data_IF_539401890341
#
_entry.id   IF_539401890341
#
_cell.length_a   1.000
_cell.length_b   1.000
_cell.length_c   1.000
_cell.angle_alpha   90.00
_cell.angle_beta   90.00
_cell.angle_gamma   90.00
#
_symmetry.space_group_name_H-M   'P 1'
#
loop_
_entity.id
_entity.type
_entity.pdbx_description
1 polymer ?
#
# COMPACT_ATOMS: atom_id res chain seq x y z
N UNK A 1 -5.78 22.40 0.23
CA UNK A 1 -4.80 22.43 -0.44
C UNK A 1 -4.27 20.90 -0.97
N UNK A 2 -4.14 20.77 -2.03
CA UNK A 2 -4.12 19.15 -2.34
C UNK A 2 -3.06 18.69 -1.86
N UNK A 3 -3.51 17.58 -1.37
CA UNK A 3 -2.15 16.54 -0.90
C UNK A 3 -1.94 15.15 -1.49
N UNK A 4 -1.05 14.53 -2.25
CA UNK A 4 -1.26 13.32 -2.79
C UNK A 4 -0.33 12.40 -2.40
N UNK A 5 -0.82 11.28 -2.20
CA UNK A 5 0.07 10.01 -1.51
C UNK A 5 -0.01 8.67 -2.82
N UNK A 6 0.98 8.05 -3.30
CA UNK A 6 1.10 7.39 -4.39
C UNK A 6 1.27 5.92 -3.26
N UNK A 7 0.60 5.02 -3.57
CA UNK A 7 1.27 3.91 -3.05
C UNK A 7 0.24 2.30 -4.63
N UNK A 8 0.90 1.23 -3.70
CA UNK A 8 0.42 -0.14 -4.99
C UNK A 8 -1.08 -0.34 -4.98
N UNK A 9 -2.00 -1.04 -5.64
CA UNK A 9 -2.53 -1.60 -5.72
C UNK A 9 -3.40 -2.38 -4.42
N UNK A 10 -2.63 -3.55 -4.19
CA UNK A 10 -2.73 -4.30 -3.21
C UNK A 10 -2.82 -3.30 -1.77
N UNK A 11 -1.89 -2.45 -1.72
CA UNK A 11 -1.55 -1.46 -0.38
C UNK A 11 -2.97 -0.77 -0.37
N UNK A 12 -3.22 -0.18 -1.23
CA UNK A 12 -4.38 0.99 -1.14
C UNK A 12 -5.62 0.00 -0.58
N UNK A 13 -5.63 -1.12 -1.04
CA UNK A 13 -6.93 -1.71 -0.50
C UNK A 13 -7.01 -2.15 1.15
N UNK A 14 -6.18 -2.38 2.03
CA UNK A 14 -5.40 -2.15 3.51
C UNK A 14 -5.45 -0.55 4.13
N UNK A 15 -5.64 0.27 2.82
CA UNK A 15 -5.24 2.03 3.37
C UNK A 15 -6.89 2.00 3.73
N UNK A 16 -7.54 1.26 2.61
CA UNK A 16 -8.71 1.81 2.42
C UNK A 16 -9.97 1.41 3.23
N UNK A 17 -9.75 0.12 4.17
CA UNK A 17 -10.25 -0.65 4.85
C UNK A 17 -10.01 -0.03 6.41
N UNK A 18 -8.82 0.83 6.45
CA UNK A 18 -8.35 0.83 7.63
C UNK A 18 -7.71 2.29 7.63
N UNK A 19 -6.77 2.71 7.94
CA UNK A 19 -6.24 3.68 7.81
C UNK A 19 -4.88 3.47 6.97
N UNK A 20 -4.13 5.32 6.50
CA UNK A 20 -3.23 4.94 6.33
C UNK A 20 -2.31 5.60 7.30
N UNK A 21 -1.40 4.80 7.76
CA UNK A 21 -0.66 4.59 9.12
C UNK A 21 0.84 4.05 9.09
N UNK A 22 1.40 3.05 7.74
CA UNK A 22 1.95 2.86 8.01
C UNK A 22 3.27 3.46 6.95
N UNK A 23 4.74 3.79 7.60
CA UNK A 23 5.95 4.81 7.08
C UNK A 23 6.85 4.99 8.09
N UNK A 24 7.70 5.42 7.29
CA UNK A 24 8.82 5.74 8.27
C UNK A 24 9.46 7.32 7.84
N UNK A 25 10.39 8.21 8.37
CA UNK A 25 11.28 9.14 8.56
C UNK A 25 12.57 8.45 8.92
N UNK A 26 13.67 8.84 7.88
CA UNK A 26 14.91 8.71 8.52
C UNK A 26 15.12 10.14 8.99
N UNK A 27 15.97 9.79 10.11
CA UNK A 27 16.92 11.58 10.55
C UNK A 27 18.49 11.35 9.88
N UNK A 28 18.41 12.36 9.96
CA UNK A 28 19.92 12.98 9.86
C UNK A 28 21.02 12.44 10.99
N UNK A 29 20.20 12.24 12.11
CA UNK A 29 21.09 11.45 13.65
C UNK A 29 21.43 9.42 13.36
N UNK A 30 20.53 9.39 12.05
CA UNK A 30 20.77 7.74 11.91
C UNK A 30 19.29 7.34 12.66
N UNK A 31 18.69 7.51 13.34
CA UNK A 31 17.35 7.31 14.46
C UNK A 31 16.22 7.34 12.67
N UNK A 32 15.34 6.74 13.41
CA UNK A 32 13.83 6.47 12.59
C UNK A 32 12.84 6.91 13.14
N UNK A 33 12.16 7.41 12.69
CA UNK A 33 10.47 7.70 12.98
C UNK A 33 9.61 6.67 12.78
N UNK A 34 8.69 6.59 13.25
CA UNK A 34 7.70 5.02 12.36
C UNK A 34 6.47 6.01 12.61
N UNK A 35 5.27 5.64 12.00
CA UNK A 35 4.40 5.71 11.77
C UNK A 35 4.21 7.40 11.44
N UNK A 36 4.83 7.80 9.96
CA UNK A 36 4.78 8.65 9.46
C UNK A 36 4.47 8.61 7.94
N UNK A 37 3.49 9.15 7.57
CA UNK A 37 2.87 9.63 6.21
C UNK A 37 3.41 10.22 5.39
N UNK A 38 3.61 10.25 4.04
CA UNK A 38 4.38 10.90 2.71
C UNK A 38 3.35 11.53 2.37
N UNK A 39 3.38 12.72 2.30
CA UNK A 39 2.20 13.63 0.78
C UNK A 39 3.39 14.30 0.10
N UNK A 40 2.79 14.41 -0.78
CA UNK A 40 3.79 15.31 -2.16
C UNK A 40 2.21 16.27 -3.15
N UNK A 41 2.76 17.91 -2.90
CA UNK A 41 1.94 18.47 -3.78
C UNK A 41 1.81 18.09 -4.94
N UNK A 42 2.75 17.39 -5.57
CA UNK A 42 3.03 16.73 -7.02
C UNK A 42 1.89 16.06 -7.31
N UNK A 43 1.00 16.47 -8.43
CA UNK A 43 0.02 15.36 -9.16
C UNK A 43 0.87 14.11 -9.42
N UNK A 44 1.62 13.74 -9.32
CA UNK A 44 2.48 12.62 -10.44
C UNK A 44 3.55 11.86 -9.59
N UNK A 45 3.93 10.91 -9.69
CA UNK A 45 4.79 10.43 -8.93
C UNK A 45 6.54 10.79 -9.04
N UNK A 46 6.83 11.01 -10.14
CA UNK A 46 8.05 12.04 -11.38
C UNK A 46 8.94 12.70 -10.17
N UNK A 47 10.08 12.44 -9.24
CA UNK A 47 10.19 13.10 -8.02
C UNK A 47 9.98 12.91 -7.19
N UNK A 48 8.93 12.12 -6.37
CA UNK A 48 8.78 12.29 -5.01
C UNK A 48 9.20 10.73 -4.34
N UNK A 49 10.30 10.03 -5.28
CA UNK A 49 11.25 9.18 -4.55
C UNK A 49 10.31 7.99 -4.14
N UNK A 50 9.10 7.60 -4.61
CA UNK A 50 8.02 6.40 -4.72
C UNK A 50 8.51 6.04 -5.91
N UNK A 51 8.82 4.47 -5.51
CA UNK A 51 8.81 3.45 -6.80
C UNK A 51 7.85 3.21 -7.70
N UNK A 52 8.32 3.52 -8.53
CA UNK A 52 7.62 3.51 -10.26
C UNK A 52 7.52 1.85 -10.58
N UNK A 53 8.01 0.96 -10.50
CA UNK A 53 8.28 -0.33 -11.24
C UNK A 53 8.36 -1.19 -9.98
N UNK A 54 8.13 -2.53 -10.00
CA UNK A 54 8.06 -3.78 -9.39
C UNK A 54 9.49 -4.09 -9.93
N UNK A 55 9.97 -4.64 -8.82
CA UNK A 55 11.47 -5.27 -8.77
C UNK A 55 11.92 -5.60 -7.17
N UNK A 56 13.23 -6.36 -7.85
CA UNK A 56 13.54 -7.04 -6.14
C UNK A 56 14.22 -6.17 -5.79
N UNK A 57 14.70 -6.00 -4.24
CA UNK A 57 15.28 -4.86 -3.75
C UNK A 57 16.84 -4.96 -3.62
N UNK A 58 17.51 -4.20 -3.74
CA UNK A 58 19.23 -4.89 -3.64
C UNK A 58 19.40 -4.92 -1.97
N UNK A 59 20.63 -5.86 -1.52
CA UNK A 59 21.24 -6.18 -0.32
C UNK A 59 20.93 -5.34 0.39
N UNK A 60 21.64 -3.74 0.53
CA UNK A 60 21.19 -2.79 1.28
C UNK A 60 20.04 -2.27 1.46
N UNK A 61 18.77 -2.00 0.49
CA UNK A 61 17.28 -2.12 0.92
C UNK A 61 16.54 -3.04 1.91
N UNK A 62 17.30 -4.32 1.68
CA UNK A 62 16.98 -5.46 2.30
C UNK A 62 17.15 -5.45 4.11
N UNK A 63 18.34 -4.89 4.30
CA UNK A 63 18.84 -5.07 5.70
C UNK A 63 18.29 -3.73 6.31
N UNK A 64 18.06 -2.40 5.67
CA UNK A 64 17.26 -1.71 5.85
C UNK A 64 15.97 -1.94 6.29
N UNK A 65 15.35 -2.42 5.56
CA UNK A 65 13.74 -2.96 5.63
C UNK A 65 13.72 -4.40 6.92
N UNK A 66 14.82 -5.01 6.61
CA UNK A 66 14.78 -5.74 8.17
C UNK A 66 15.24 -4.61 8.98
N UNK A 67 15.68 -4.07 9.03
CA UNK A 67 15.55 -3.11 10.72
C UNK A 67 13.91 -2.17 10.77
N UNK A 68 13.53 -1.78 9.92
CA UNK A 68 12.28 -1.49 9.85
C UNK A 68 11.01 -2.35 10.47
N UNK A 69 11.51 -3.59 10.16
CA UNK A 69 10.51 -4.79 10.25
C UNK A 69 10.24 -5.84 10.93
N UNK A 70 11.74 -6.13 11.24
CA UNK A 70 12.16 -7.06 11.93
C UNK A 70 12.75 -8.36 11.55
N UNK A 71 11.80 -8.23 10.09
CA UNK A 71 12.07 -9.72 9.29
C UNK A 71 11.66 -9.04 7.72
N UNK A 72 11.95 -9.90 6.51
CA UNK A 72 11.59 -9.46 5.63
C UNK A 72 11.32 -10.60 4.51
N UNK A 73 9.83 -10.33 4.70
CA UNK A 73 9.34 -11.62 4.65
C UNK A 73 9.25 -12.03 2.77
N UNK A 74 9.61 -10.87 1.80
CA UNK A 74 9.48 -10.60 0.31
C UNK A 74 10.75 -9.96 0.00
N UNK A 75 11.22 -9.90 -0.74
CA UNK A 75 12.89 -9.52 -1.67
C UNK A 75 12.15 -8.08 -2.71
N UNK A 76 10.41 -8.56 -2.89
CA UNK A 76 10.08 -7.47 -4.17
C UNK A 76 9.60 -6.61 -3.99
N UNK A 77 10.08 -5.45 -4.08
CA UNK A 77 8.71 -3.99 -4.01
C UNK A 77 7.78 -3.88 -4.95
N UNK A 78 6.64 -3.71 -4.98
CA UNK A 78 5.74 -3.24 -6.03
C UNK A 78 5.72 -1.96 -6.69
N UNK A 79 5.39 -1.53 -8.05
CA UNK A 79 5.05 -0.45 -7.96
C UNK A 79 4.23 0.63 -7.64
N UNK A 80 4.34 1.41 -6.91
CA UNK A 80 3.63 2.24 -6.01
C UNK A 80 2.91 3.59 -6.63
N UNK A 81 3.41 3.90 -7.99
CA UNK A 81 2.64 5.08 -9.06
C UNK A 81 1.47 4.13 -9.16
N UNK A 82 1.15 3.19 -9.33
CA UNK A 82 -0.71 2.80 -9.63
C UNK A 82 -1.73 3.44 -9.02
N UNK A 83 -1.25 3.87 -7.82
CA UNK A 83 -2.82 3.99 -7.11
C UNK A 83 -2.01 5.33 -6.51
N UNK A 84 -3.07 6.77 -6.63
CA UNK A 84 -2.58 8.07 -6.04
C UNK A 84 -3.70 8.51 -5.29
N UNK A 85 -4.19 8.70 -4.50
CA UNK A 85 -4.89 9.03 -2.61
C UNK A 85 -4.53 11.00 -2.97
N UNK A 86 -5.85 11.17 -2.76
CA UNK A 86 -5.97 12.88 -3.03
C UNK A 86 -6.66 12.96 -1.60
N UNK A 87 -6.14 13.84 -0.88
CA UNK A 87 -6.27 14.45 0.52
C UNK A 87 -6.28 16.34 0.49
N UNK A 88 -7.24 16.96 0.89
CA UNK A 88 -7.12 18.01 1.15
C UNK A 88 -6.31 18.90 2.86
N UNK A 89 -5.26 19.15 2.59
CA UNK A 89 -4.43 19.42 3.49
C UNK A 89 -5.23 20.04 4.51
N UNK A 90 -6.53 20.72 4.81
CA UNK A 90 -7.29 21.28 5.62
C UNK A 90 -7.55 20.19 6.27
N UNK A 91 -8.16 19.02 5.71
CA UNK A 91 -8.68 17.88 7.03
C UNK A 91 -7.93 17.16 7.52
N UNK A 92 -6.66 17.47 7.24
CA UNK A 92 -5.62 16.40 8.42
C UNK A 92 -5.17 17.38 9.72
N UNK A 93 -5.00 17.08 10.61
CA UNK A 93 -4.74 17.79 12.11
C UNK A 93 -3.60 19.04 11.87
N UNK A 94 -3.75 19.90 12.09
CA UNK A 94 -2.56 20.75 12.47
C UNK A 94 -1.23 19.88 13.14
N UNK A 95 -0.12 20.47 12.35
CA UNK A 95 1.25 19.43 13.18
C UNK A 95 1.30 20.91 14.91
N UNK A 96 1.09 19.60 15.76
CA UNK A 96 1.65 20.33 17.08
C UNK A 96 3.02 19.09 17.60
N UNK A 97 3.50 19.45 18.87
CA UNK A 97 4.31 18.58 19.94
C UNK A 97 3.02 17.87 20.63
N UNK A 98 3.19 16.82 20.96
CA UNK A 98 2.25 15.98 21.90
C UNK A 98 3.30 15.30 22.81
N UNK A 99 3.31 15.63 24.02
CA UNK A 99 4.23 14.87 25.27
C UNK A 99 5.40 14.73 24.25
N UNK A 100 6.47 15.69 23.66
CA UNK A 100 7.44 15.88 23.04
C UNK A 100 7.55 14.74 22.29
N UNK A 101 6.56 14.73 21.03
CA UNK A 101 6.42 13.56 20.03
C UNK A 101 5.50 14.10 18.92
N UNK A 102 6.15 14.23 17.67
CA UNK A 102 5.30 15.08 16.44
C UNK A 102 4.15 14.58 16.74
N UNK A 103 2.84 15.17 16.46
CA UNK A 103 1.47 14.95 15.65
C UNK A 103 1.10 16.01 14.80
N UNK A 104 0.45 15.46 13.53
CA UNK A 104 -0.16 16.38 12.56
C UNK A 104 0.78 16.65 11.18
N UNK A 105 0.24 17.37 10.69
CA UNK A 105 0.62 17.77 8.87
C UNK A 105 1.38 18.80 9.34
N UNK A 106 2.95 18.81 8.62
CA UNK A 106 3.75 19.72 8.52
C UNK A 106 4.40 19.07 6.85
N UNK A 107 5.15 20.85 6.55
CA UNK A 107 5.77 20.31 5.18
C UNK A 107 7.39 20.23 5.44
N UNK A 108 8.17 19.30 5.05
CA UNK A 108 9.07 18.26 5.53
C UNK A 108 10.28 19.48 5.49
N UNK A 109 10.33 20.47 4.53
CA UNK A 109 11.41 21.63 5.17
C UNK A 109 10.97 22.50 6.08
N UNK A 110 9.54 22.23 6.68
CA UNK A 110 9.78 23.26 7.83
C UNK A 110 9.98 22.06 8.98
N UNK A 111 9.84 20.98 8.93
CA UNK A 111 10.31 19.83 9.67
C UNK A 111 12.04 19.81 10.24
N UNK A 112 12.07 19.96 8.81
CA UNK A 112 13.99 19.67 8.58
C UNK A 112 14.16 21.12 9.72
N UNK A 113 13.70 22.32 9.45
CA UNK A 113 14.32 23.14 9.95
C UNK A 113 13.92 23.18 11.40
N UNK A 114 12.95 22.51 12.02
CA UNK A 114 12.13 22.24 13.57
C UNK A 114 13.47 21.38 14.17
N UNK A 115 13.86 20.63 13.32
CA UNK A 115 14.90 19.47 13.86
C UNK A 115 16.18 19.77 13.56
N UNK A 116 16.77 21.04 13.08
CA UNK A 116 18.23 21.40 12.66
C UNK A 116 19.12 20.52 11.74
N UNK A 117 18.23 20.06 10.84
CA UNK A 117 18.43 19.14 9.98
C UNK A 117 19.69 19.57 9.43
N UNK A 118 21.10 19.17 8.76
CA UNK A 118 21.62 19.48 7.84
C UNK A 118 21.32 19.83 6.78
N UNK A 119 21.45 20.99 6.08
CA UNK A 119 21.19 21.33 4.81
C UNK A 119 21.94 20.59 3.43
N UNK A 120 23.09 20.02 3.65
CA UNK A 120 22.93 19.45 2.63
C UNK A 120 22.46 17.82 3.17
N UNK A 121 22.40 17.20 3.85
CA UNK A 121 21.43 15.93 4.25
C UNK A 121 19.95 16.15 3.48
N UNK A 122 19.36 17.77 4.25
CA UNK A 122 18.11 17.69 3.51
C UNK A 122 18.41 17.95 1.76
N UNK A 123 19.05 18.29 1.14
CA UNK A 123 19.34 17.69 -0.58
C UNK A 123 19.43 16.48 -0.80
N UNK A 124 20.40 16.07 -0.17
CA UNK A 124 20.81 14.09 -0.55
C UNK A 124 19.28 13.82 -0.32
N UNK A 125 18.75 13.70 0.69
CA UNK A 125 17.52 13.25 0.77
C UNK A 125 16.66 13.32 -0.64
N UNK A 126 16.27 14.89 -1.02
CA UNK A 126 16.13 14.97 -2.34
C UNK A 126 16.43 14.75 -3.02
N UNK A 127 17.46 14.51 -3.84
CA UNK A 127 18.41 14.09 -5.04
C UNK A 127 17.80 12.35 -4.78
N UNK A 128 18.32 11.39 -3.59
CA UNK A 128 17.63 10.58 -3.43
C UNK A 128 16.54 9.60 -4.39
N UNK A 129 15.86 10.58 -4.13
CA UNK A 129 14.44 10.68 -4.60
C UNK A 129 14.23 10.69 -6.32
N UNK A 130 15.34 11.01 -7.05
CA UNK A 130 15.26 11.43 -8.38
C UNK A 130 16.52 10.77 -8.95
N UNK A 131 17.37 10.04 -8.36
CA UNK A 131 18.64 9.59 -8.78
C UNK A 131 19.14 8.61 -8.04
N UNK A 132 19.63 7.50 -8.35
CA UNK A 132 20.19 6.48 -8.08
C UNK A 132 21.63 6.99 -7.68
N UNK A 133 21.97 7.76 -6.03
CA UNK A 133 22.98 8.19 -5.91
C UNK A 133 24.16 6.94 -6.09
N UNK A 134 24.06 5.38 -5.43
CA UNK A 134 24.94 5.12 -5.32
C UNK A 134 26.02 4.78 -6.76
N UNK A 135 24.57 5.56 -7.45
CA UNK A 135 25.44 5.26 -8.82
C UNK A 135 26.48 6.21 -9.87
N UNK A 136 26.34 7.60 -8.73
CA UNK A 136 26.84 8.81 -9.46
C UNK A 136 28.34 8.74 -9.08
N UNK A 137 29.03 9.26 -9.55
CA UNK A 137 30.47 9.51 -9.43
C UNK A 137 30.29 11.00 -8.10
N UNK A 138 31.61 10.56 -7.48
CA UNK A 138 31.69 12.47 -6.46
C UNK A 138 31.66 13.46 -7.33
N UNK A 139 32.54 13.25 -8.65
CA UNK A 139 32.10 14.78 -8.67
C UNK A 139 30.73 14.89 -9.45
N UNK A 140 29.84 14.19 -9.79
CA UNK A 140 28.33 14.36 -10.35
C UNK A 140 27.48 14.70 -9.12
N UNK A 141 27.60 13.78 -7.75
CA UNK A 141 26.81 14.44 -6.68
C UNK A 141 27.41 15.73 -6.48
N UNK A 142 28.50 15.97 -6.13
CA UNK A 142 28.93 17.23 -5.83
C UNK A 142 28.07 18.46 -6.69
N UNK A 143 28.36 17.95 -7.45
CA UNK A 143 27.80 19.00 -8.98
C UNK A 143 26.29 19.45 -8.71
N UNK A 144 25.31 18.05 -8.56
CA UNK A 144 23.53 17.87 -8.13
C UNK A 144 23.78 19.09 -6.98
N UNK A 145 24.87 18.42 -5.42
CA UNK A 145 24.31 18.98 -4.20
C UNK A 145 24.55 20.52 -4.98
N UNK A 146 24.65 21.41 -5.63
CA UNK A 146 25.11 22.55 -6.00
C UNK A 146 24.30 23.07 -6.44
N UNK A 147 23.65 22.12 -7.44
CA UNK A 147 22.62 22.41 -8.76
C UNK A 147 21.01 23.33 -7.67
N UNK A 148 20.42 24.27 -8.47
CA UNK A 148 19.56 24.68 -8.10
C UNK A 148 18.34 23.73 -8.75
N UNK A 149 17.45 23.33 -8.30
CA UNK A 149 15.90 22.72 -8.98
C UNK A 149 16.53 21.37 -8.98
N UNK A 150 17.89 20.72 -8.76
CA UNK A 150 18.02 19.39 -9.10
C UNK A 150 17.55 17.80 -8.17
N UNK A 151 16.12 18.66 -7.31
CA UNK A 151 15.30 17.76 -6.60
C UNK A 151 14.06 18.57 -6.09
N UNK A 152 13.25 18.05 -5.60
CA UNK A 152 12.00 18.46 -5.18
C UNK A 152 11.69 17.82 -3.79
N UNK A 153 12.41 17.87 -2.90
CA UNK A 153 11.93 17.71 -1.69
C UNK A 153 10.87 18.71 -0.72
N UNK A 154 11.14 20.07 -1.39
CA UNK A 154 10.31 21.47 -0.91
C UNK A 154 8.82 21.00 -1.39
N UNK A 155 8.21 19.93 -2.30
CA UNK A 155 6.93 19.89 -2.46
C UNK A 155 6.59 18.32 -1.13
N UNK A 156 6.84 18.04 -0.82
CA UNK A 156 6.87 17.27 0.41
C UNK A 156 6.59 17.18 1.70
N UNK A 157 5.29 16.66 1.94
CA UNK A 157 4.59 16.55 3.75
C UNK A 157 4.80 15.84 4.18
N UNK A 158 4.88 15.92 5.40
CA UNK A 158 5.03 14.81 6.57
C UNK A 158 3.84 15.08 7.16
N UNK A 159 2.65 13.88 7.93
CA UNK A 159 1.85 13.34 8.32
C UNK A 159 2.58 12.42 9.79
N UNK A 160 2.07 12.93 11.17
CA UNK A 160 2.56 11.96 11.83
C UNK A 160 1.67 11.89 12.40
N UNK A 161 1.28 10.10 12.83
CA UNK A 161 0.07 9.77 13.30
C UNK A 161 -1.15 9.47 11.83
N UNK A 162 -1.71 8.14 12.38
CA UNK A 162 -2.63 7.87 11.57
C UNK A 162 -3.42 8.90 10.35
N UNK A 163 -4.11 8.33 9.74
CA UNK A 163 -4.83 9.31 8.56
C UNK A 163 -5.84 8.64 8.25
N UNK A 164 -7.41 8.75 8.54
CA UNK A 164 -8.14 8.21 8.46
C UNK A 164 -8.65 7.98 7.03
N UNK A 165 -9.71 6.59 6.33
CA UNK A 165 -9.73 6.93 4.94
C UNK A 165 -10.80 7.64 4.67
N UNK A 166 -11.69 7.53 5.68
CA UNK A 166 -12.69 8.70 5.18
C UNK A 166 -12.30 10.47 5.01
N UNK A 167 -10.98 10.58 5.30
CA UNK A 167 -10.54 12.00 4.94
C UNK A 167 -9.71 11.70 3.09
N UNK A 168 -9.64 10.46 2.50
CA UNK A 168 -8.79 10.74 1.04
C UNK A 168 -10.62 10.89 0.14
N UNK A 169 -10.26 11.89 -0.71
CA UNK A 169 -11.62 12.64 -1.52
C UNK A 169 -11.45 12.02 -2.50
N UNK A 170 -10.02 11.16 -3.09
CA UNK A 170 -9.87 10.48 -4.26
C UNK A 170 -9.25 9.78 -3.95
N UNK A 171 -9.36 8.23 -5.38
CA UNK A 171 -8.74 7.26 -5.24
C UNK A 171 -8.62 7.23 -7.14
N UNK A 172 -7.16 7.51 -7.43
CA UNK A 172 -6.95 7.58 -8.97
C UNK A 172 -6.38 6.19 -9.20
N UNK A 173 -6.57 5.97 -10.12
CA UNK A 173 -5.35 4.70 -10.84
C UNK A 173 -4.79 5.42 -12.26
N UNK A 174 -3.19 4.68 -12.26
CA UNK A 174 -2.49 5.20 -13.57
C UNK A 174 -2.22 4.28 -14.74
N UNK A 175 -3.28 5.16 -15.95
CA UNK A 175 -3.19 4.43 -16.95
C UNK A 175 -2.67 5.45 -18.25
N UNK A 176 -1.26 4.89 -18.32
CA UNK A 176 -0.35 5.47 -19.46
C UNK A 176 0.14 6.54 -18.16
N UNK A 177 0.24 7.71 -19.56
CA UNK A 177 0.71 8.88 -18.34
C UNK A 177 -0.09 9.70 -17.63
N UNK A 178 -1.56 9.24 -17.24
CA UNK A 178 -2.54 9.67 -16.61
C UNK A 178 -3.53 9.12 -15.24
N UNK A 179 -3.93 10.15 -14.55
CA UNK A 179 -4.67 9.43 -13.37
C UNK A 179 -6.57 9.55 -13.67
N UNK A 180 -7.00 8.62 -13.83
CA UNK A 180 -7.91 7.84 -13.64
C UNK A 180 -8.77 7.78 -12.89
N UNK A 181 -9.95 7.66 -12.26
CA UNK A 181 -10.55 7.48 -11.18
C UNK A 181 -10.52 5.77 -10.94
N UNK A 182 -10.29 5.25 -10.26
CA UNK A 182 -9.59 4.09 -9.53
C UNK A 182 -11.19 3.11 -9.29
N UNK A 183 -11.43 1.82 -10.44
CA UNK A 183 -12.52 0.85 -10.42
C UNK A 183 -11.44 -0.15 -10.17
N UNK A 184 -12.45 -1.23 -9.15
CA UNK A 184 -11.91 -2.48 -8.79
C UNK A 184 -11.53 -3.57 -9.66
N UNK A 185 -12.80 -3.56 -10.00
CA UNK A 185 -13.07 -5.40 -11.32
C UNK A 185 -12.27 -4.30 -12.73
N UNK A 186 -11.81 -3.18 -13.07
CA UNK A 186 -11.08 -2.76 -14.60
C UNK A 186 -10.09 -2.67 -14.33
N UNK A 187 -9.45 -2.14 -12.95
CA UNK A 187 -8.14 -1.84 -12.81
C UNK A 187 -7.04 -2.52 -11.48
N UNK A 188 -7.91 -2.81 -10.79
CA UNK A 188 -7.59 -3.99 -9.60
C UNK A 188 -7.44 -5.56 -9.65
N UNK A 189 -8.03 -6.09 -10.26
CA UNK A 189 -7.88 -7.67 -10.54
C UNK A 189 -7.22 -7.88 -11.28
N UNK A 190 -6.51 -7.54 -12.44
CA UNK A 190 -5.15 -7.92 -12.95
C UNK A 190 -4.41 -7.63 -12.11
N UNK A 191 -3.84 -6.17 -11.44
CA UNK A 191 -2.78 -6.07 -10.62
C UNK A 191 -2.69 -6.36 -9.30
N UNK A 192 -4.07 -7.21 -8.73
CA UNK A 192 -3.56 -8.01 -7.66
C UNK A 192 -3.35 -9.38 -8.26
N UNK A 193 -3.70 -10.16 -9.25
CA UNK A 193 -3.69 -11.28 -9.87
C UNK A 193 -2.38 -11.21 -10.06
N UNK A 194 -1.46 -10.26 -10.74
CA UNK A 194 0.14 -10.01 -10.67
C UNK A 194 0.38 -10.02 -9.48
N UNK A 195 0.62 -9.87 -8.68
CA UNK A 195 0.75 -10.22 -6.99
C UNK A 195 0.56 -11.22 -6.14
N UNK A 196 0.00 -12.51 -6.87
CA UNK A 196 -0.73 -13.58 -6.42
C UNK A 196 -1.95 -13.79 -5.74
N UNK A 197 -2.80 -12.46 -6.08
CA UNK A 197 -4.23 -12.23 -5.15
C UNK A 197 -4.97 -12.43 -5.62
N UNK A 198 -5.81 -13.69 -6.53
CA UNK A 198 -6.65 -14.19 -6.96
C UNK A 198 -8.20 -13.28 -6.31
N UNK A 199 -8.87 -12.59 -6.87
CA UNK A 199 -10.20 -11.96 -6.60
C UNK A 199 -11.75 -12.51 -7.34
N UNK A 200 -12.07 -12.67 -6.59
CA UNK A 200 -13.45 -12.81 -7.04
C UNK A 200 -14.21 -11.56 -7.86
N UNK A 201 -14.99 -11.84 -8.86
CA UNK A 201 -15.23 -10.85 -9.90
C UNK A 201 -16.68 -11.47 -10.53
N UNK A 202 -17.00 -10.16 -11.72
CA UNK A 202 -18.39 -10.13 -11.61
C UNK A 202 -19.69 -10.24 -11.17
N UNK A 203 -20.83 -11.50 -11.29
CA UNK A 203 -21.86 -11.74 -10.81
C UNK A 203 -21.41 -12.37 -9.19
N UNK A 204 -20.68 -12.89 -8.62
CA UNK A 204 -20.15 -13.10 -7.67
C UNK A 204 -19.94 -12.26 -6.68
N UNK A 205 -19.14 -11.17 -7.42
CA UNK A 205 -18.75 -9.89 -6.26
C UNK A 205 -19.82 -8.77 -6.47
N UNK A 206 -20.60 -8.89 -7.41
CA UNK A 206 -22.38 -8.09 -7.35
C UNK A 206 -22.48 -8.65 -6.22
N UNK A 207 -23.13 -9.58 -5.89
CA UNK A 207 -23.81 -10.45 -4.70
C UNK A 207 -23.11 -9.87 -3.63
N UNK A 208 -21.75 -10.50 -3.52
CA UNK A 208 -20.60 -9.38 -2.07
C UNK A 208 -21.42 -8.29 -1.73
N UNK A 209 -21.53 -7.41 -2.79
CA UNK A 209 -21.73 -5.69 -2.53
C UNK A 209 -23.29 -6.04 -1.97
N UNK A 210 -24.06 -6.54 -2.24
CA UNK A 210 -25.26 -6.59 -1.78
C UNK A 210 -25.20 -6.56 -0.03
N UNK A 211 -24.42 -7.62 0.48
CA UNK A 211 -24.43 -8.57 1.63
C UNK A 211 -23.21 -7.27 2.55
N UNK A 212 -21.85 -7.02 2.52
CA UNK A 212 -21.02 -6.24 2.81
C UNK A 212 -21.08 -5.45 2.14
N UNK A 213 -21.69 -4.22 2.87
CA UNK A 213 -21.32 -2.70 2.19
C UNK A 213 -20.02 -2.07 2.42
N UNK A 214 -19.89 -0.95 1.44
CA UNK A 214 -18.34 -0.32 1.99
C UNK A 214 -18.62 0.36 3.42
N UNK A 215 -18.04 0.55 4.28
CA UNK A 215 -18.07 1.50 5.18
C UNK A 215 -17.96 2.39 5.08
N UNK A 216 -17.09 3.25 4.33
CA UNK A 216 -17.12 4.62 3.28
C UNK A 216 -16.72 4.27 2.28
N UNK A 217 -16.85 6.16 1.68
CA UNK A 217 -17.53 5.96 0.26
C UNK A 217 -16.35 5.28 -0.35
N UNK A 218 -14.95 5.28 0.11
CA UNK A 218 -13.90 4.89 -0.73
C UNK A 218 -13.54 3.57 -0.66
N UNK A 219 -13.93 2.72 0.42
CA UNK A 219 -13.98 1.19 0.82
C UNK A 219 -14.14 0.55 -0.27
N UNK A 220 -12.95 -0.40 -0.64
CA UNK A 220 -13.40 -1.69 -1.76
C UNK A 220 -13.57 -2.96 -0.73
N UNK A 221 -14.86 -2.96 -1.25
CA UNK A 221 -15.04 -4.51 -0.50
C UNK A 221 -14.63 -5.59 -1.68
N UNK A 222 -13.98 -6.36 -1.25
CA UNK A 222 -14.24 -7.82 -2.41
C UNK A 222 -13.64 -9.13 -1.42
N UNK A 223 -13.78 -10.24 -2.52
CA UNK A 223 -12.82 -11.67 -1.81
C UNK A 223 -11.80 -11.51 -2.30
N UNK A 224 -10.53 -11.95 -1.88
CA UNK A 224 -9.65 -12.72 -2.72
C UNK A 224 -8.78 -13.46 -1.63
N UNK A 225 -8.01 -14.17 -2.68
CA UNK A 225 -7.61 -15.93 -2.45
C UNK A 225 -6.25 -15.89 -3.03
N UNK A 226 -5.35 -15.75 -1.51
CA UNK A 226 -3.94 -16.18 -2.00
C UNK A 226 -3.44 -17.45 -1.29
N UNK A 227 -2.23 -17.94 -2.11
CA UNK A 227 -2.11 -19.66 -1.64
C UNK A 227 -0.80 -19.42 -1.33
N UNK A 228 -0.36 -19.61 -0.34
CA UNK A 228 0.55 -19.79 0.63
C UNK A 228 1.63 -20.98 0.59
N UNK A 229 0.49 -22.41 0.49
CA UNK A 229 0.88 -23.21 0.50
C UNK A 229 -0.26 -24.24 -0.29
N UNK A 230 -0.02 -24.81 -1.58
CA UNK A 230 -1.15 -25.80 -2.03
C UNK A 230 -1.82 -26.75 -1.14
N UNK A 231 -0.89 -27.30 -0.22
CA UNK A 231 -1.45 -27.91 0.97
C UNK A 231 -2.17 -27.91 2.35
N UNK A 232 -2.06 -26.22 2.23
CA UNK A 232 -3.21 -25.84 3.44
C UNK A 232 -4.44 -25.71 3.00
N UNK A 233 -5.14 -25.11 4.05
CA UNK A 233 -6.58 -24.82 4.02
C UNK A 233 -6.93 -24.23 3.02
N UNK A 234 -8.02 -23.97 2.05
CA UNK A 234 -8.27 -23.30 1.12
C UNK A 234 -9.24 -22.01 2.11
N UNK A 235 -8.30 -21.01 2.01
CA UNK A 235 -9.06 -19.82 2.53
C UNK A 235 -9.52 -18.21 1.80
N UNK A 236 -10.55 -18.12 1.82
CA UNK A 236 -10.91 -16.82 0.88
C UNK A 236 -11.04 -15.03 1.95
N UNK A 237 -10.05 -14.41 1.44
CA UNK A 237 -10.44 -13.66 2.86
C UNK A 237 -11.23 -12.66 2.19
N UNK A 238 -12.42 -11.97 2.58
CA UNK A 238 -13.24 -11.13 2.20
C UNK A 238 -13.15 -9.39 3.06
N UNK A 239 -12.62 -8.47 2.52
CA UNK A 239 -12.36 -7.28 3.09
C UNK A 239 -13.97 -6.07 2.95
N UNK A 240 -14.12 -5.49 3.70
CA UNK A 240 -15.19 -4.75 3.64
C UNK A 240 -15.78 -4.50 5.15
N UNK A 241 -17.29 -3.46 5.38
CA UNK A 241 -17.72 -2.91 6.22
C UNK A 241 -16.39 -2.94 7.55
N UNK A 242 -14.71 -1.97 6.95
CA UNK A 242 -14.01 -1.58 7.86
C UNK A 242 -13.49 -3.06 8.66
N UNK A 243 -13.43 -4.20 7.72
CA UNK A 243 -13.59 -5.56 8.36
C UNK A 243 -12.56 -6.27 7.62
N UNK A 244 -11.89 -7.01 8.23
CA UNK A 244 -11.49 -8.60 7.14
C UNK A 244 -11.68 -9.84 7.75
N UNK A 245 -12.94 -10.68 6.86
CA UNK A 245 -12.83 -11.69 7.45
C UNK A 245 -12.31 -12.91 6.78
N UNK A 246 -12.04 -14.47 7.45
CA UNK A 246 -11.05 -15.14 6.50
C UNK A 246 -12.50 -15.94 6.77
N UNK A 247 -13.23 -16.50 5.66
CA UNK A 247 -13.68 -17.91 5.42
C UNK A 247 -12.94 -19.05 4.97
N UNK A 248 -13.29 -20.21 5.11
CA UNK A 248 -12.75 -21.67 4.43
C UNK A 248 -13.85 -21.93 3.45
N UNK A 249 -12.75 -22.29 2.31
CA UNK A 249 -13.70 -22.46 1.18
C UNK A 249 -14.31 -23.88 1.23
N UNK A 250 -14.04 -24.91 2.35
CA UNK A 250 -14.33 -26.69 1.63
C UNK A 250 -15.67 -26.65 2.61
N UNK A 251 -15.07 -26.02 3.87
CA UNK A 251 -16.37 -26.04 4.96
C UNK A 251 -17.27 -24.86 5.09
N UNK A 252 -17.78 -24.15 4.01
CA UNK A 252 -18.29 -22.80 3.92
C UNK A 252 -18.61 -21.98 4.79
N UNK A 253 -17.29 -22.18 6.54
CA UNK A 253 -17.16 -21.59 7.68
C UNK A 253 -16.64 -20.78 7.50
N UNK A 254 -17.26 -19.19 8.08
CA UNK A 254 -16.27 -17.87 8.97
C UNK A 254 -15.15 -18.72 9.69
N UNK A 255 -13.91 -18.86 9.31
CA UNK A 255 -12.68 -19.08 10.46
C UNK A 255 -12.55 -17.81 11.55
N UNK A 256 -12.37 -16.56 10.85
CA UNK A 256 -11.76 -15.68 11.80
C UNK A 256 -12.24 -14.45 11.24
N UNK A 257 -12.86 -13.43 12.18
CA UNK A 257 -13.32 -12.23 12.18
C UNK A 257 -12.29 -11.22 12.74
N UNK A 258 -11.42 -10.37 11.78
CA UNK A 258 -10.38 -9.63 12.39
C UNK A 258 -10.41 -8.74 13.56
N UNK A 259 -12.23 -7.91 13.67
CA UNK A 259 -12.38 -7.02 14.54
C UNK A 259 -13.46 -7.91 14.54
N UNK A 260 -13.74 -7.99 16.36
CA UNK A 260 -14.90 -8.46 16.91
C UNK A 260 -16.18 -7.32 16.43
N UNK A 261 -16.81 -8.04 15.57
CA UNK A 261 -18.01 -6.85 15.50
C UNK A 261 -19.28 -8.05 15.11
N UNK A 262 -20.43 -7.51 16.23
CA UNK A 262 -21.26 -8.19 16.00
C UNK A 262 -22.42 -7.98 14.52
N UNK A 263 -22.36 -7.23 14.29
CA UNK A 263 -22.84 -6.34 13.10
C UNK A 263 -22.42 -7.11 11.90
N UNK A 264 -21.50 -7.85 11.73
CA UNK A 264 -20.87 -8.35 10.65
C UNK A 264 -21.69 -9.58 9.93
N UNK A 265 -21.80 -9.59 8.48
CA UNK A 265 -23.52 -10.42 8.48
C UNK A 265 -22.66 -11.57 7.98
N UNK A 266 -21.98 -12.68 9.15
CA UNK A 266 -21.07 -13.78 9.04
C UNK A 266 -22.68 -15.02 7.95
N UNK A 267 -23.68 -15.22 8.75
CA UNK A 267 -24.84 -15.65 7.87
C UNK A 267 -24.72 -15.56 6.24
N UNK A 268 -25.57 -14.46 6.32
CA UNK A 268 -24.85 -13.75 4.41
C UNK A 268 -23.94 -14.29 3.90
N UNK A 269 -22.30 -13.92 4.51
CA UNK A 269 -21.34 -14.48 3.69
C UNK A 269 -21.36 -16.20 3.75
N UNK A 270 -21.71 -16.84 4.56
CA UNK A 270 -21.89 -18.15 4.51
C UNK A 270 -22.39 -18.80 3.23
N UNK A 271 -23.77 -17.83 3.51
CA UNK A 271 -24.70 -18.08 2.24
C UNK A 271 -24.19 -17.91 1.01
N UNK A 272 -23.91 -16.69 0.75
CA UNK A 272 -22.95 -16.40 -0.71
C UNK A 272 -21.60 -16.89 -1.02
N UNK A 273 -20.59 -17.81 0.08
CA UNK A 273 -19.86 -18.92 -0.44
C UNK A 273 -20.66 -20.01 -0.61
N UNK A 274 -21.63 -20.64 -0.22
CA UNK A 274 -22.35 -21.89 -0.63
C UNK A 274 -22.83 -21.96 -2.26
N UNK A 275 -23.37 -20.23 -2.06
CA UNK A 275 -23.79 -20.42 -3.80
C UNK A 275 -22.56 -19.93 -4.70
N UNK A 276 -21.71 -19.70 -4.19
CA UNK A 276 -20.65 -19.21 -5.67
C UNK A 276 -18.72 -20.25 -5.07
N UNK A 277 -18.98 -21.33 -4.47
CA UNK A 277 -18.31 -22.30 -4.32
C UNK A 277 -17.33 -22.02 -5.98
N UNK A 278 -18.18 -22.12 -6.77
CA UNK A 278 -17.05 -22.63 -8.30
C UNK A 278 -16.07 -20.91 -8.64
N UNK A 279 -16.76 -20.41 -8.24
CA UNK A 279 -16.07 -18.80 -8.21
C UNK A 279 -14.81 -19.03 -7.38
N UNK A 280 -15.09 -19.10 -6.04
CA UNK A 280 -14.08 -19.33 -4.98
C UNK A 280 -13.07 -20.42 -5.70
N UNK A 281 -13.64 -21.57 -5.86
CA UNK A 281 -12.02 -22.89 -6.16
C UNK A 281 -11.71 -22.05 -7.66
N UNK A 282 -12.36 -21.50 -8.47
CA UNK A 282 -11.65 -20.87 -9.56
C UNK A 282 -10.30 -19.94 -9.04
N UNK A 283 -10.93 -18.95 -8.20
CA UNK A 283 -9.82 -17.84 -7.47
C UNK A 283 -8.53 -19.09 -6.62
N UNK A 284 -8.95 -20.05 -5.80
CA UNK A 284 -8.04 -20.99 -5.73
C UNK A 284 -6.75 -21.68 -6.36
N UNK A 285 -7.83 -21.99 -7.59
CA UNK A 285 -6.52 -22.62 -8.17
C UNK A 285 -5.72 -21.79 -9.33
N UNK A 286 -6.38 -20.14 -9.55
CA UNK A 286 -5.35 -19.25 -10.12
C UNK A 286 -4.32 -18.92 -9.26
N UNK A 287 -4.64 -18.76 -7.31
CA UNK A 287 -3.62 -18.52 -6.64
C UNK A 287 -2.80 -19.70 -6.29
N UNK A 288 -3.25 -20.73 -6.67
CA UNK A 288 -2.09 -22.39 -6.94
C UNK A 288 -0.87 -21.53 -7.74
N UNK A 289 -1.76 -21.76 -9.03
CA UNK A 289 -0.96 -21.38 -10.45
C UNK A 289 0.31 -19.76 -10.08
N UNK A 290 -0.45 -18.46 -9.25
CA UNK A 290 0.43 -17.97 -8.98
C UNK A 290 1.44 -18.04 -7.80
N UNK A 291 1.01 -19.08 -7.20
CA UNK A 291 2.59 -19.67 -5.77
C UNK A 291 3.07 -20.57 -6.35
N UNK A 292 3.25 -21.27 -7.70
CA UNK A 292 3.93 -21.60 -8.43
C UNK A 292 4.78 -21.16 -9.39
N UNK A 293 4.50 -19.60 -9.84
CA UNK A 293 4.94 -18.58 -10.47
C UNK A 293 6.45 -18.53 -9.66
N UNK A 294 5.51 -17.92 -8.88
CA UNK A 294 6.93 -17.39 -7.26
C UNK A 294 7.98 -18.30 -6.50
N UNK A 295 7.41 -19.52 -6.42
CA UNK A 295 7.97 -20.85 -6.24
C UNK A 295 8.16 -21.93 -7.19
N UNK A 296 8.74 -21.70 -8.34
CA UNK A 296 8.69 -23.28 -9.48
C UNK A 296 8.89 -24.27 -9.09
N UNK A 297 10.03 -23.78 -8.33
CA UNK A 297 10.99 -25.45 -7.31
C UNK A 297 9.90 -26.28 -6.83
N UNK A 298 8.87 -25.51 -6.18
CA UNK A 298 8.04 -26.47 -5.34
C UNK A 298 6.41 -27.08 -5.73
N UNK A 299 6.88 -27.00 -7.75
CA UNK A 299 5.57 -27.83 -8.62
C UNK A 299 6.22 -29.02 -8.67
N UNK A 300 5.62 -30.09 -7.81
CA UNK A 300 5.46 -31.17 -7.95
C UNK A 300 5.33 -31.91 -9.14
N UNK A 301 6.32 -32.56 -10.22
CA UNK A 301 5.36 -33.22 -11.16
C UNK A 301 5.55 -34.85 -10.47
N UNK A 302 4.02 -34.97 -10.10
CA UNK A 302 4.29 -36.51 -10.68
C UNK A 302 4.41 -37.14 -12.00
N UNK A 303 5.08 -37.72 -12.48
CA UNK A 303 5.87 -38.36 -13.34
C UNK A 303 4.77 -39.98 -13.18
#
# INVERSE_FOLDING_TARGET
MKLYHFTSVSLAKAVLSDSLSQGHLDLHTGQIIKGVVWFTSLPFPKGTGVPTESKRISAKQAEKAVRLQGELRNDLTSDKSKIRFSVDARSLSDFKMVDGRPYGLISFDKWCRLVEAPKHWVKYMGLSAMHDIDGLSDDELRRLLKKKDSSKEHTWYLHFGPVQSSLIEAVDFKLGGNYISYDFERHGLEAMSELGIECVAGVAHTQLLEIVKPGHRQEIVHAGVICTDPLKDRNVCIRGLGNSCVLNIDSKRVVTLHKDDSNYPIKAVESWAEGNVHELIRCWEGAVESFYRFFPEKRIIEK
#
